data_IF_625279307062
#
_entry.id   IF_625279307062
#
_cell.length_a   1.000
_cell.length_b   1.000
_cell.length_c   1.000
_cell.angle_alpha   90.00
_cell.angle_beta   90.00
_cell.angle_gamma   90.00
#
_symmetry.space_group_name_H-M   'P 1'
#
loop_
_entity.id
_entity.type
_entity.pdbx_description
1 polymer ?
#
# COMPACT_ATOMS: atom_id res chain seq x y z
N UNK A 1 24.21 24.12 1.43
CA UNK A 1 22.55 24.57 1.49
C UNK A 1 21.49 23.46 1.22
N UNK A 2 21.33 22.52 2.27
CA UNK A 2 20.35 21.43 2.15
C UNK A 2 18.86 21.88 1.98
N UNK A 3 18.54 21.90 1.06
CA UNK A 3 16.97 22.00 0.72
C UNK A 3 16.33 21.03 1.67
N UNK A 4 15.88 21.62 2.68
CA UNK A 4 14.93 20.50 4.00
C UNK A 4 13.71 20.87 2.91
N UNK A 5 12.64 19.63 2.16
CA UNK A 5 11.68 19.78 2.26
C UNK A 5 10.92 19.37 3.24
N UNK A 6 10.18 20.37 4.22
CA UNK A 6 8.69 20.04 4.72
C UNK A 6 8.71 18.46 4.85
N UNK A 7 8.86 17.91 5.54
CA UNK A 7 7.71 16.88 5.75
C UNK A 7 6.50 17.48 6.43
N UNK A 8 5.72 17.82 5.20
CA UNK A 8 4.00 17.82 5.63
C UNK A 8 3.67 16.35 5.92
N UNK A 9 3.80 16.51 7.16
CA UNK A 9 2.91 14.97 7.63
C UNK A 9 1.39 15.72 7.71
N UNK A 10 0.88 15.66 6.76
CA UNK A 10 -0.57 15.83 6.67
C UNK A 10 -1.22 14.35 7.46
N UNK A 11 -1.41 14.94 8.42
CA UNK A 11 -2.84 14.19 8.83
C UNK A 11 -3.63 13.54 8.69
N UNK A 12 -3.80 12.71 7.61
CA UNK A 12 -5.06 12.57 6.66
C UNK A 12 -6.13 12.97 8.09
N UNK A 13 -6.20 12.10 9.14
CA UNK A 13 -7.34 12.19 9.71
C UNK A 13 -7.38 13.80 10.65
N UNK A 14 -6.57 14.61 10.64
CA UNK A 14 -6.77 16.24 11.46
C UNK A 14 -7.91 16.79 9.93
N UNK A 15 -7.05 16.36 8.81
CA UNK A 15 -7.83 17.03 7.91
C UNK A 15 -9.46 16.46 7.38
N UNK A 16 -9.52 15.22 8.30
CA UNK A 16 -11.15 15.00 7.49
C UNK A 16 -11.86 15.38 8.81
N UNK A 17 -10.90 15.78 10.25
CA UNK A 17 -11.78 15.96 11.37
C UNK A 17 -11.78 17.44 11.09
N UNK A 18 -11.64 18.25 10.67
CA UNK A 18 -11.83 19.83 10.21
C UNK A 18 -12.99 19.52 9.26
N UNK A 19 -13.22 19.19 8.16
CA UNK A 19 -13.62 19.20 7.24
C UNK A 19 -15.38 18.81 7.90
N UNK A 20 -15.38 17.87 8.58
CA UNK A 20 -16.25 17.23 9.41
C UNK A 20 -16.97 18.26 10.43
N UNK A 21 -16.32 18.97 11.04
CA UNK A 21 -16.50 20.06 11.62
C UNK A 21 -17.01 21.14 10.97
N UNK A 22 -16.50 21.61 9.87
CA UNK A 22 -17.20 22.49 8.97
C UNK A 22 -18.65 22.18 8.33
N UNK A 23 -18.50 20.85 8.32
CA UNK A 23 -19.87 20.40 7.12
C UNK A 23 -21.31 19.85 8.38
N UNK A 24 -21.50 20.52 9.09
CA UNK A 24 -22.82 20.48 9.75
C UNK A 24 -23.71 19.31 9.21
N UNK A 25 -23.98 19.10 8.36
CA UNK A 25 -24.70 17.78 7.58
C UNK A 25 -24.33 16.43 7.29
N UNK A 26 -23.08 16.30 7.62
CA UNK A 26 -22.37 15.02 7.69
C UNK A 26 -22.06 14.16 9.06
N UNK A 27 -22.49 13.54 9.38
CA UNK A 27 -22.78 13.17 10.34
C UNK A 27 -21.60 11.83 10.54
N UNK A 28 -20.83 11.33 9.64
CA UNK A 28 -19.82 10.70 9.86
C UNK A 28 -19.26 10.52 8.68
N UNK A 29 -17.57 10.40 8.63
CA UNK A 29 -17.29 9.98 7.18
C UNK A 29 -16.42 8.47 7.49
N UNK A 30 -16.13 7.72 6.76
CA UNK A 30 -15.42 6.69 6.91
C UNK A 30 -14.19 6.59 5.71
N UNK A 31 -12.97 6.72 6.46
CA UNK A 31 -11.79 6.78 5.29
C UNK A 31 -10.95 5.46 5.18
N UNK A 32 -11.69 4.33 3.77
CA UNK A 32 -11.67 3.18 3.50
C UNK A 32 -9.86 3.22 2.93
N UNK A 33 -8.94 2.40 3.89
CA UNK A 33 -7.64 2.62 3.48
C UNK A 33 -7.08 1.34 3.20
N UNK A 34 -6.41 1.28 1.91
CA UNK A 34 -6.02 -0.50 1.54
C UNK A 34 -6.99 -1.06 0.67
N UNK A 35 -8.17 -0.12 0.47
CA UNK A 35 -9.58 -0.97 -0.22
C UNK A 35 -9.15 -0.95 -1.96
N UNK A 36 -9.07 -1.89 -2.55
CA UNK A 36 -8.73 -1.57 -4.04
C UNK A 36 -10.28 -1.28 -4.86
N UNK A 37 -9.81 -0.11 -6.18
CA UNK A 37 -10.52 0.48 -6.14
C UNK A 37 -10.86 1.95 -6.38
N UNK A 38 -10.47 2.75 -5.57
CA UNK A 38 -10.12 3.81 -4.61
C UNK A 38 -9.30 4.97 -5.70
N UNK A 39 -8.18 4.75 -5.35
CA UNK A 39 -7.16 5.53 -5.84
C UNK A 39 -5.61 4.69 -6.49
N UNK A 40 -5.05 4.78 -7.20
CA UNK A 40 -3.52 4.07 -7.87
C UNK A 40 -2.62 4.54 -6.41
N UNK A 41 -2.90 5.17 -5.74
CA UNK A 41 -1.79 5.02 -4.20
C UNK A 41 -1.98 4.11 -3.30
N UNK A 42 -3.90 3.95 -3.56
CA UNK A 42 -4.59 2.90 -2.27
C UNK A 42 -4.16 1.94 -2.95
N UNK A 43 -4.04 1.43 -4.41
CA UNK A 43 -3.81 0.28 -5.09
C UNK A 43 -2.46 -0.89 -4.31
N UNK A 44 -1.78 0.83 -4.54
CA UNK A 44 -0.05 -0.02 -3.97
C UNK A 44 0.06 -0.64 -2.66
N UNK A 45 -0.51 0.60 -1.64
CA UNK A 45 -0.76 0.15 -0.38
C UNK A 45 -1.39 -0.90 -0.01
N UNK A 46 -2.81 -1.28 -0.55
CA UNK A 46 -3.19 -2.27 -0.69
C UNK A 46 -2.55 -3.80 -1.00
N UNK A 47 -1.67 -3.47 -2.12
CA UNK A 47 -1.14 -4.81 -2.82
C UNK A 47 0.21 -4.78 -1.62
N UNK A 48 1.23 -4.27 -0.73
CA UNK A 48 2.02 -4.53 -0.07
C UNK A 48 1.17 -4.90 1.53
N UNK A 49 0.32 -4.03 1.70
CA UNK A 49 -0.38 -4.82 2.53
C UNK A 49 -0.67 -5.97 2.67
N UNK A 50 -0.63 -6.71 1.55
CA UNK A 50 -1.60 -8.01 1.37
C UNK A 50 -0.21 -8.62 1.22
N UNK A 51 0.96 -8.52 0.89
CA UNK A 51 2.41 -8.91 0.84
C UNK A 51 2.88 -8.63 1.88
N UNK A 52 2.67 -7.53 2.65
CA UNK A 52 3.43 -8.03 3.77
C UNK A 52 2.69 -8.76 4.76
N UNK A 53 1.35 -9.23 4.90
CA UNK A 53 0.78 -10.06 5.53
C UNK A 53 0.94 -11.20 4.83
N UNK A 54 1.67 -11.74 3.92
CA UNK A 54 1.85 -13.29 3.55
C UNK A 54 3.00 -13.44 3.57
N UNK A 55 4.14 -12.49 3.46
CA UNK A 55 5.31 -12.93 3.96
C UNK A 55 6.08 -12.84 5.36
N UNK A 56 4.78 -11.75 6.34
CA UNK A 56 5.17 -12.59 7.62
C UNK A 56 5.02 -14.05 8.20
N UNK A 57 3.76 -14.49 7.38
CA UNK A 57 3.27 -16.04 7.84
C UNK A 57 4.67 -16.65 6.94
N UNK A 58 5.51 -16.63 6.39
CA UNK A 58 5.99 -17.57 5.50
C UNK A 58 7.47 -17.43 5.41
N UNK A 59 8.06 -18.68 6.01
CA UNK A 59 9.75 -18.70 5.95
C UNK A 59 10.33 -18.30 4.71
N UNK A 60 11.15 -18.02 4.24
CA UNK A 60 12.22 -18.08 3.08
C UNK A 60 13.29 -18.85 3.38
N UNK A 61 13.49 -19.93 2.17
CA UNK A 61 14.20 -20.74 2.57
C UNK A 61 15.30 -20.88 1.37
N UNK A 62 14.80 -20.28 -0.16
CA UNK A 62 14.96 -20.58 -1.14
C UNK A 62 14.57 -19.05 -2.00
N UNK A 63 15.12 -18.69 -3.55
CA UNK A 63 14.54 -17.75 -4.04
C UNK A 63 13.58 -18.15 -5.01
N UNK A 64 12.95 -19.41 -4.86
CA UNK A 64 11.52 -19.83 -5.53
C UNK A 64 10.53 -19.57 -4.52
N UNK A 65 10.71 -19.54 -3.07
CA UNK A 65 10.07 -19.24 -2.51
C UNK A 65 9.03 -18.22 -2.71
N UNK A 66 9.61 -17.15 -2.07
CA UNK A 66 9.02 -15.68 -2.41
C UNK A 66 8.34 -15.60 -3.73
N UNK A 67 8.51 -15.83 -4.85
CA UNK A 67 7.65 -15.98 -5.84
C UNK A 67 6.79 -16.25 -5.93
N UNK A 68 6.38 -18.04 -5.65
CA UNK A 68 5.57 -18.89 -5.80
C UNK A 68 4.73 -18.36 -4.66
N UNK A 69 4.83 -17.23 -3.41
CA UNK A 69 3.94 -16.99 -2.59
C UNK A 69 3.10 -15.47 -3.25
N UNK A 70 4.11 -14.78 -3.75
CA UNK A 70 3.44 -13.41 -4.77
C UNK A 70 2.32 -13.86 -5.93
N UNK A 71 3.24 -14.85 -6.46
CA UNK A 71 2.03 -15.49 -7.62
C UNK A 71 0.46 -16.23 -6.71
N UNK A 72 0.35 -16.55 -5.45
CA UNK A 72 -0.31 -16.90 -4.88
C UNK A 72 -1.23 -15.96 -4.08
N UNK A 73 -0.88 -14.61 -3.48
CA UNK A 73 -1.40 -14.13 -3.10
C UNK A 73 -2.71 -12.63 -3.66
N UNK A 74 -2.60 -12.82 -4.86
CA UNK A 74 -4.15 -12.60 -5.21
C UNK A 74 -4.48 -13.15 -6.57
N UNK A 75 -5.82 -14.30 -6.32
CA UNK A 75 -6.42 -14.72 -7.07
C UNK A 75 -7.28 -14.72 -8.26
N UNK A 76 -7.54 -13.00 -7.99
CA UNK A 76 -8.54 -12.08 -8.68
C UNK A 76 -7.90 -12.04 -9.40
N UNK A 77 -6.63 -10.95 -9.31
CA UNK A 77 -5.89 -10.45 -10.55
C UNK A 77 -3.82 -10.75 -9.80
N UNK A 78 -3.64 -11.99 -10.17
CA UNK A 78 -2.45 -12.49 -10.32
C UNK A 78 -1.80 -11.37 -10.57
N UNK A 79 -0.53 -11.51 -9.87
CA UNK A 79 0.48 -10.12 -9.75
C UNK A 79 1.39 -10.91 -10.73
N UNK A 80 2.19 -9.92 -11.73
CA UNK A 80 3.22 -10.11 -12.82
C UNK A 80 4.42 -9.71 -11.90
N UNK A 81 4.66 -11.29 -11.73
CA UNK A 81 6.32 -11.23 -10.98
C UNK A 81 7.29 -11.26 -12.01
N UNK A 82 8.63 -9.98 -12.46
CA UNK A 82 9.49 -10.04 -13.50
C UNK A 82 10.51 -9.97 -12.45
N UNK A 83 11.73 -10.29 -13.04
CA UNK A 83 13.24 -10.33 -12.58
C UNK A 83 13.49 -9.01 -13.03
N UNK A 84 14.00 -8.00 -12.37
CA UNK A 84 14.98 -6.99 -12.64
C UNK A 84 16.25 -7.85 -12.56
N UNK A 85 17.10 -8.23 -13.04
CA UNK A 85 18.46 -8.76 -13.52
C UNK A 85 19.28 -7.61 -13.88
N UNK A 86 19.95 -7.08 -13.40
CA UNK A 86 20.93 -6.19 -13.42
C UNK A 86 22.09 -6.95 -14.05
N UNK A 87 22.57 -7.66 -15.32
CA UNK A 87 23.19 -8.27 -15.85
C UNK A 87 24.77 -7.77 -15.37
N UNK A 88 25.44 -7.35 -14.18
CA UNK A 88 26.96 -7.13 -13.99
C UNK A 88 27.27 -8.03 -14.89
N UNK A 89 27.94 -7.20 -16.52
CA UNK A 89 29.24 -8.14 -17.30
C UNK A 89 30.40 -7.77 -16.73
#
# INVERSE_FOLDING_TARGET
MTQVCPKIEVDYVSAILDFLRDSSNISSATMKLSVPGHSSIQEVDNADSIIEKDINHTDFYSPPGPIRILMQMNRRNSYRVSFAGEYCH
#
